data_IF_200745257254
#
_entry.id   IF_200745257254
#
_cell.length_a   1.000
_cell.length_b   1.000
_cell.length_c   1.000
_cell.angle_alpha   90.00
_cell.angle_beta   90.00
_cell.angle_gamma   90.00
#
_symmetry.space_group_name_H-M   'P 1'
#
loop_
_entity.id
_entity.type
_entity.pdbx_description
1 polymer ?
#
# COMPACT_ATOMS: atom_id res chain seq x y z
N UNK A 1 -15.86 -61.15 50.04
CA UNK A 1 -15.98 -60.13 50.55
C UNK A 1 -15.92 -58.76 49.18
N UNK A 2 -16.34 -58.00 49.67
CA UNK A 2 -16.63 -56.88 48.68
C UNK A 2 -15.32 -55.72 48.82
N UNK A 3 -14.44 -56.02 47.62
CA UNK A 3 -13.11 -54.92 47.93
C UNK A 3 -13.93 -53.55 47.03
N UNK A 4 -14.60 -52.40 47.84
CA UNK A 4 -14.44 -50.60 47.69
C UNK A 4 -13.04 -50.08 46.91
N UNK A 5 -13.86 -49.58 45.74
CA UNK A 5 -12.31 -48.55 44.98
C UNK A 5 -12.82 -47.55 45.18
N UNK A 6 -12.38 -46.58 46.14
CA UNK A 6 -12.70 -45.16 45.59
C UNK A 6 -12.25 -44.34 44.97
N UNK A 7 -13.45 -43.82 44.07
CA UNK A 7 -13.04 -42.99 43.05
C UNK A 7 -12.35 -41.52 43.18
N UNK A 8 -11.40 -41.37 43.30
CA UNK A 8 -10.70 -40.00 43.46
C UNK A 8 -10.98 -39.32 42.00
N UNK A 9 -12.32 -38.14 42.21
CA UNK A 9 -12.76 -37.27 41.22
C UNK A 9 -11.84 -36.05 41.33
N UNK A 10 -10.52 -35.90 40.23
CA UNK A 10 -9.68 -34.47 39.82
C UNK A 10 -10.78 -33.89 39.58
N UNK A 11 -11.39 -32.63 39.94
CA UNK A 11 -11.79 -31.55 39.85
C UNK A 11 -11.10 -30.45 38.91
N UNK A 12 -10.61 -30.65 37.53
CA UNK A 12 -9.41 -30.07 36.70
C UNK A 12 -10.54 -28.75 37.01
N UNK A 13 -9.73 -27.92 37.40
CA UNK A 13 -9.90 -26.41 37.37
C UNK A 13 -9.20 -25.72 36.08
N UNK A 14 -10.02 -25.72 35.28
CA UNK A 14 -9.39 -24.91 33.97
C UNK A 14 -9.48 -23.22 34.49
N UNK A 15 -8.71 -22.88 34.37
CA UNK A 15 -8.32 -21.27 34.92
C UNK A 15 -8.50 -20.65 32.91
N UNK A 16 -9.09 -19.80 33.86
CA UNK A 16 -9.80 -19.18 32.16
C UNK A 16 -8.56 -18.38 31.66
N UNK A 17 -8.24 -18.63 30.49
CA UNK A 17 -7.79 -18.31 29.39
C UNK A 17 -7.76 -16.49 30.08
N UNK A 18 -6.79 -16.16 30.37
CA UNK A 18 -6.87 -14.40 30.43
C UNK A 18 -6.32 -14.03 28.95
N UNK A 19 -7.58 -13.49 28.52
CA UNK A 19 -7.89 -12.93 27.40
C UNK A 19 -7.68 -11.61 27.08
N UNK A 20 -6.38 -11.56 27.10
CA UNK A 20 -5.69 -10.20 26.74
C UNK A 20 -4.61 -10.29 25.70
N UNK A 21 -5.26 -10.02 24.02
CA UNK A 21 -3.98 -10.28 22.99
C UNK A 21 -4.83 -9.45 22.26
N UNK A 22 -5.32 -8.54 22.55
CA UNK A 22 -5.29 -7.27 21.35
C UNK A 22 -5.45 -5.89 21.81
N UNK A 23 -5.09 -4.68 21.17
CA UNK A 23 -4.73 -3.23 21.68
C UNK A 23 -6.50 -2.86 22.24
N UNK A 24 -7.44 -3.81 22.33
CA UNK A 24 -8.42 -2.86 22.55
C UNK A 24 -9.19 -4.59 23.75
N UNK A 25 -10.34 -4.16 24.00
CA UNK A 25 -11.05 -4.84 24.75
C UNK A 25 -12.09 -5.99 24.04
N UNK A 26 -12.08 -6.85 23.82
CA UNK A 26 -12.42 -8.03 22.64
C UNK A 26 -14.06 -8.59 23.33
N UNK A 27 -13.93 -8.17 24.70
CA UNK A 27 -15.99 -8.71 24.94
C UNK A 27 -16.41 -7.41 24.46
N UNK A 28 -15.14 -5.85 24.17
CA UNK A 28 -16.57 -4.88 23.52
C UNK A 28 -16.53 -5.21 22.03
N UNK A 29 -15.51 -6.04 21.45
CA UNK A 29 -15.91 -5.92 19.64
C UNK A 29 -17.47 -5.72 19.16
N UNK A 30 -17.56 -4.74 18.69
CA UNK A 30 -18.72 -4.00 17.91
C UNK A 30 -18.78 -4.59 16.59
N UNK A 31 -17.49 -4.12 16.01
CA UNK A 31 -17.06 -3.90 14.10
C UNK A 31 -16.69 -5.41 13.39
N UNK A 32 -17.30 -5.91 12.56
CA UNK A 32 -16.76 -7.20 11.57
C UNK A 32 -15.45 -6.89 11.80
N UNK A 33 -14.91 -6.05 11.69
CA UNK A 33 -13.03 -6.03 12.23
C UNK A 33 -12.57 -6.52 12.72
N UNK A 34 -13.11 -5.76 14.23
CA UNK A 34 -12.84 -5.84 15.79
C UNK A 34 -13.06 -7.39 16.04
N UNK A 35 -13.64 -8.17 15.58
CA UNK A 35 -14.56 -9.30 15.55
C UNK A 35 -13.31 -10.04 15.39
N UNK A 36 -13.09 -9.96 13.69
CA UNK A 36 -12.12 -10.68 13.04
C UNK A 36 -10.99 -10.64 13.70
N UNK A 37 -10.07 -9.39 14.46
CA UNK A 37 -9.10 -9.49 14.90
C UNK A 37 -9.29 -10.52 16.28
N UNK A 38 -10.25 -10.86 17.21
CA UNK A 38 -10.29 -11.37 18.18
C UNK A 38 -10.64 -12.51 17.99
N UNK A 39 -11.27 -12.98 16.93
CA UNK A 39 -11.27 -14.80 16.22
C UNK A 39 -10.01 -15.21 16.12
N UNK A 40 -8.89 -14.38 15.72
CA UNK A 40 -7.35 -14.79 15.07
C UNK A 40 -6.42 -14.73 16.20
N UNK A 41 -6.26 -15.96 17.03
CA UNK A 41 -5.42 -15.26 17.79
C UNK A 41 -3.53 -14.83 17.92
N UNK A 42 -2.85 -15.19 16.58
CA UNK A 42 -1.83 -14.67 16.25
C UNK A 42 -1.80 -12.74 15.67
N UNK A 43 -3.31 -12.75 15.09
CA UNK A 43 -3.31 -11.34 14.58
C UNK A 43 -4.12 -10.54 15.73
N UNK A 44 -4.33 -11.27 17.06
CA UNK A 44 -5.14 -10.44 18.23
C UNK A 44 -3.58 -9.95 18.71
N UNK A 45 -2.67 -11.31 18.70
CA UNK A 45 -1.20 -10.96 19.90
C UNK A 45 -0.71 -9.75 19.02
N UNK A 46 -0.72 -9.92 18.09
CA UNK A 46 0.48 -8.99 16.82
C UNK A 46 -0.86 -7.10 16.95
N UNK A 47 -2.35 -7.06 16.98
CA UNK A 47 -2.82 -5.78 17.46
C UNK A 47 -2.28 -5.04 19.03
N UNK A 48 -2.18 -6.23 19.70
CA UNK A 48 -1.59 -5.94 21.49
C UNK A 48 -0.51 -5.60 21.02
N UNK A 49 0.83 -6.41 20.50
CA UNK A 49 2.12 -5.59 20.72
C UNK A 49 2.05 -4.41 19.90
N UNK A 50 1.18 -4.17 18.74
CA UNK A 50 1.52 -2.72 18.34
C UNK A 50 1.43 -2.09 19.06
N UNK A 51 -0.39 -1.88 19.50
CA UNK A 51 -1.23 -0.88 20.88
C UNK A 51 0.30 -0.60 21.75
N UNK A 52 0.44 -1.96 22.28
CA UNK A 52 2.07 -1.34 23.33
C UNK A 52 3.13 -0.56 22.67
N UNK A 53 3.63 -1.17 21.30
CA UNK A 53 4.29 0.08 20.55
C UNK A 53 4.30 1.41 20.30
N UNK A 54 3.12 1.71 19.88
CA UNK A 54 2.69 3.11 19.54
C UNK A 54 2.18 3.79 21.23
N UNK A 55 1.92 3.30 22.01
CA UNK A 55 2.05 3.90 23.22
C UNK A 55 3.26 4.53 23.78
N UNK A 56 4.13 3.63 23.76
CA UNK A 56 5.31 3.57 23.94
C UNK A 56 6.21 4.51 23.06
N UNK A 57 5.87 4.46 22.35
CA UNK A 57 6.11 6.10 20.89
C UNK A 57 5.82 7.34 20.83
N UNK A 58 4.27 7.33 21.50
CA UNK A 58 4.35 8.64 22.03
C UNK A 58 4.29 8.99 23.05
N UNK A 59 4.82 8.15 23.85
CA UNK A 59 5.31 8.62 25.51
C UNK A 59 6.38 8.61 25.16
N UNK A 60 7.42 8.29 24.52
CA UNK A 60 8.83 8.64 24.25
C UNK A 60 8.81 9.78 23.40
N UNK A 61 8.24 10.35 22.36
CA UNK A 61 8.21 11.30 21.61
C UNK A 61 7.19 12.67 21.51
N UNK A 62 6.97 12.56 22.61
CA UNK A 62 5.84 13.94 23.27
C UNK A 62 5.93 14.97 21.60
N UNK A 63 6.84 15.58 21.35
CA UNK A 63 7.10 16.21 20.30
C UNK A 63 6.84 15.52 18.87
N UNK A 64 7.00 14.43 18.94
CA UNK A 64 5.98 14.14 17.16
C UNK A 64 5.03 13.55 17.87
N UNK A 65 4.12 13.95 18.81
CA UNK A 65 2.80 12.74 19.09
C UNK A 65 1.33 12.98 18.07
N UNK A 66 1.81 14.15 17.61
CA UNK A 66 0.77 14.66 16.41
C UNK A 66 1.17 14.08 15.22
N UNK A 67 2.07 13.90 15.05
CA UNK A 67 2.33 13.21 13.14
C UNK A 67 2.06 11.30 13.95
N UNK A 68 2.41 11.00 15.19
CA UNK A 68 2.29 9.59 14.96
C UNK A 68 0.82 9.62 15.49
N UNK A 69 0.00 10.61 15.52
CA UNK A 69 -0.74 10.15 15.84
C UNK A 69 -2.02 9.94 14.55
N UNK A 70 -1.81 10.49 14.00
CA UNK A 70 -2.21 10.66 12.64
C UNK A 70 -1.76 9.82 11.77
N UNK A 71 -0.84 9.31 11.79
CA UNK A 71 0.09 8.37 10.68
C UNK A 71 -0.71 6.38 11.34
N UNK A 72 -0.77 6.57 12.81
CA UNK A 72 -1.43 5.84 13.39
C UNK A 72 -3.04 6.20 12.77
N UNK A 73 -3.54 6.70 12.25
CA UNK A 73 -5.01 6.95 11.60
C UNK A 73 -4.96 6.15 10.54
N UNK A 74 -4.20 6.85 9.57
CA UNK A 74 -3.81 6.32 8.32
C UNK A 74 -3.60 4.53 8.43
N UNK A 75 -2.42 3.94 8.68
CA UNK A 75 -2.14 2.74 9.28
C UNK A 75 -3.68 2.47 9.70
N UNK A 76 -4.47 2.75 10.49
CA UNK A 76 -5.77 2.00 11.16
C UNK A 76 -6.54 1.35 10.11
N UNK A 77 -6.76 2.38 8.93
CA UNK A 77 -7.80 2.74 7.28
C UNK A 77 -7.41 1.76 6.58
N UNK A 78 -5.88 1.64 6.32
CA UNK A 78 -5.47 0.64 5.20
C UNK A 78 -5.71 -1.16 5.86
N UNK A 79 -5.29 -1.07 7.54
CA UNK A 79 -5.77 -2.19 8.16
C UNK A 79 -6.93 -2.45 8.00
N UNK A 80 -8.16 -1.71 8.33
CA UNK A 80 -9.58 -1.92 7.67
C UNK A 80 -9.81 -2.17 6.69
N UNK A 81 -8.93 -1.98 5.98
CA UNK A 81 -9.27 -2.18 3.89
C UNK A 81 -8.88 -3.66 4.25
N UNK A 82 -7.73 -3.94 4.02
CA UNK A 82 -7.18 -5.02 4.10
C UNK A 82 -7.76 -6.36 4.92
N UNK A 83 -8.40 -5.64 6.13
CA UNK A 83 -9.20 -7.00 6.72
C UNK A 83 -10.75 -7.15 6.15
N UNK A 84 -10.91 -5.76 5.76
CA UNK A 84 -12.47 -6.07 4.81
C UNK A 84 -12.20 -6.97 3.80
N UNK A 85 -11.19 -7.04 3.09
CA UNK A 85 -10.84 -7.56 2.16
C UNK A 85 -10.40 -9.44 2.27
N UNK A 86 -9.76 -9.59 3.14
CA UNK A 86 -9.73 -10.66 3.40
C UNK A 86 -11.15 -11.42 4.30
N UNK A 87 -11.84 -10.94 4.42
CA UNK A 87 -13.34 -11.39 5.33
C UNK A 87 -13.95 -11.78 3.85
N UNK A 88 -14.24 -10.67 2.83
CA UNK A 88 -14.69 -10.81 1.39
C UNK A 88 -14.22 -12.36 0.69
N UNK A 89 -12.73 -12.11 0.47
CA UNK A 89 -12.25 -13.60 0.16
C UNK A 89 -12.45 -14.65 0.83
N UNK A 90 -12.08 -14.39 1.77
CA UNK A 90 -12.16 -16.04 3.15
C UNK A 90 -12.90 -15.71 3.90
N UNK A 91 -14.45 -15.56 3.76
CA UNK A 91 -14.86 -15.10 4.39
C UNK A 91 -15.56 -16.71 5.73
N UNK A 92 -15.78 -16.22 7.02
CA UNK A 92 -15.47 -17.57 7.99
C UNK A 92 -14.14 -18.31 8.40
N UNK A 93 -13.04 -18.04 7.79
CA UNK A 93 -11.69 -17.87 7.96
C UNK A 93 -11.08 -17.20 8.72
N UNK A 94 -10.35 -17.76 10.28
CA UNK A 94 -9.31 -16.97 10.58
C UNK A 94 -8.21 -15.85 9.61
N UNK A 95 -7.91 -14.41 10.28
CA UNK A 95 -6.89 -13.85 9.69
C UNK A 95 -5.85 -14.60 9.87
N UNK A 96 -4.94 -14.03 8.92
CA UNK A 96 -3.45 -14.70 8.48
C UNK A 96 -2.32 -14.15 8.71
N UNK A 97 -1.14 -14.34 9.05
CA UNK A 97 -0.51 -13.52 10.30
C UNK A 97 -0.05 -12.06 9.81
N UNK A 98 0.24 -12.53 8.01
CA UNK A 98 0.64 -11.36 7.27
C UNK A 98 -0.32 -10.06 6.78
N UNK A 99 -2.08 -10.71 7.42
CA UNK A 99 -2.55 -9.03 7.29
C UNK A 99 -2.27 -8.28 7.40
N UNK A 100 -2.67 -6.67 6.70
CA UNK A 100 -2.07 -5.44 6.95
C UNK A 100 -0.75 -5.37 7.36
N UNK A 101 0.01 -6.35 7.29
CA UNK A 101 1.34 -6.21 7.73
C UNK A 101 1.92 -5.29 9.17
N UNK A 102 1.23 -5.50 10.52
CA UNK A 102 1.98 -5.75 11.89
C UNK A 102 2.74 -5.66 11.64
N UNK A 103 3.69 -6.43 11.50
CA UNK A 103 4.67 -6.61 11.71
C UNK A 103 5.95 -5.94 11.55
N UNK A 104 5.49 -5.37 9.96
CA UNK A 104 6.13 -4.01 9.82
C UNK A 104 5.90 -2.85 10.73
N UNK A 105 5.22 -2.60 10.86
CA UNK A 105 4.10 -1.55 11.97
C UNK A 105 4.36 -1.21 13.59
N UNK A 106 4.78 -2.80 13.70
CA UNK A 106 5.40 -2.43 14.94
C UNK A 106 7.27 -2.40 14.90
N UNK A 107 7.97 -2.90 14.20
CA UNK A 107 9.15 -2.95 13.59
C UNK A 107 9.66 -1.07 13.54
N UNK A 108 8.28 -0.67 12.56
CA UNK A 108 8.59 0.87 11.90
C UNK A 108 8.40 1.70 13.91
N UNK A 109 7.37 1.55 14.46
CA UNK A 109 7.46 2.50 15.71
C UNK A 109 8.61 1.81 16.86
N UNK A 110 8.87 0.63 17.18
CA UNK A 110 10.24 0.28 18.04
C UNK A 110 11.44 1.13 16.95
N UNK A 111 11.62 0.92 15.85
CA UNK A 111 13.22 1.80 15.24
C UNK A 111 12.89 3.30 15.35
N UNK A 112 12.22 4.03 15.52
CA UNK A 112 11.97 5.35 15.37
C UNK A 112 13.53 5.71 16.14
N UNK A 113 13.94 5.59 17.01
CA UNK A 113 15.83 6.10 17.59
C UNK A 113 16.59 5.25 17.19
N UNK A 114 16.66 3.88 16.25
CA UNK A 114 17.41 3.34 16.16
C UNK A 114 18.23 4.03 15.05
N UNK A 115 19.56 4.34 15.32
CA UNK A 115 20.92 4.09 14.35
C UNK A 115 20.78 3.95 12.95
N UNK A 116 20.70 5.20 12.38
CA UNK A 116 20.50 4.34 10.81
C UNK A 116 22.32 5.04 10.39
N UNK A 117 22.52 3.51 9.73
CA UNK A 117 23.99 2.88 8.99
C UNK A 117 24.08 3.97 7.88
N UNK A 118 25.31 4.60 7.67
CA UNK A 118 25.96 5.03 6.45
C UNK A 118 24.99 4.37 5.18
N UNK A 119 24.91 5.08 4.03
CA UNK A 119 25.03 6.58 4.20
C UNK A 119 23.28 7.17 5.05
N UNK A 120 22.11 5.90 5.17
CA UNK A 120 21.13 6.55 5.93
C UNK A 120 21.19 7.37 6.57
N UNK A 121 22.20 7.64 7.57
CA UNK A 121 22.25 8.36 8.43
C UNK A 121 22.17 9.65 7.93
N UNK A 122 22.70 10.42 7.12
CA UNK A 122 22.79 11.65 6.12
C UNK A 122 21.64 12.24 5.25
N UNK A 123 21.32 10.60 4.50
CA UNK A 123 19.51 10.65 3.94
C UNK A 123 18.88 11.23 5.40
N UNK A 124 18.35 10.41 6.38
CA UNK A 124 18.00 10.41 7.45
C UNK A 124 17.49 12.35 8.12
N UNK A 125 19.16 12.95 7.87
CA UNK A 125 19.55 14.48 8.46
C UNK A 125 18.62 14.79 7.39
N UNK A 126 18.98 14.94 6.12
CA UNK A 126 18.33 15.52 5.03
C UNK A 126 16.70 15.87 4.91
N UNK A 127 15.93 14.75 5.62
CA UNK A 127 14.70 14.27 5.57
C UNK A 127 13.96 15.73 5.73
N UNK A 128 14.00 16.57 6.42
CA UNK A 128 13.30 17.83 6.80
C UNK A 128 13.24 18.90 5.72
N UNK A 129 14.25 18.28 4.72
CA UNK A 129 14.45 19.42 3.47
C UNK A 129 13.52 18.81 2.63
N UNK A 130 12.96 17.80 2.49
CA UNK A 130 11.97 16.76 1.48
C UNK A 130 10.48 17.54 0.93
N UNK A 131 10.46 17.70 -0.02
CA UNK A 131 9.53 18.69 -0.57
C UNK A 131 7.97 18.02 -0.11
N UNK A 132 6.52 18.41 -0.29
CA UNK A 132 5.62 17.86 0.56
C UNK A 132 5.62 16.85 -1.57
N UNK A 133 4.86 15.58 -1.48
CA UNK A 133 4.58 14.96 -2.37
C UNK A 133 5.41 13.99 -2.51
N UNK A 134 6.85 14.06 -2.14
CA UNK A 134 8.03 13.52 -2.66
C UNK A 134 8.02 11.83 -3.04
N UNK A 135 8.18 10.86 -3.98
CA UNK A 135 8.23 9.78 -4.25
C UNK A 135 9.79 9.29 -4.63
N UNK A 136 10.45 10.23 -5.27
CA UNK A 136 11.86 9.78 -5.42
C UNK A 136 12.63 10.62 -4.27
N UNK A 137 12.88 9.68 -3.30
CA UNK A 137 13.74 10.89 -2.26
C UNK A 137 15.38 11.26 -2.36
N UNK A 138 16.11 9.79 -3.05
CA UNK A 138 17.11 10.12 -3.09
C UNK A 138 17.62 11.37 -4.38
N UNK A 139 16.52 11.33 -5.56
CA UNK A 139 16.61 12.39 -6.48
C UNK A 139 16.05 14.10 -5.68
N UNK A 140 15.00 13.94 -4.91
CA UNK A 140 14.54 15.07 -4.13
C UNK A 140 15.57 15.53 -3.68
N UNK A 141 16.07 14.83 -2.47
CA UNK A 141 17.01 15.15 -1.60
C UNK A 141 18.71 16.04 -2.44
N UNK A 142 18.67 15.05 -3.72
CA UNK A 142 19.72 16.24 -4.40
C UNK A 142 19.53 17.36 -5.02
N UNK A 143 18.41 17.31 -5.36
CA UNK A 143 17.36 18.72 -5.71
C UNK A 143 17.64 19.96 -4.36
N UNK A 144 17.46 18.77 -3.11
CA UNK A 144 17.54 19.87 -1.63
C UNK A 144 18.97 20.05 -1.17
N UNK A 145 19.82 19.77 -1.71
CA UNK A 145 21.27 20.06 -1.60
C UNK A 145 22.39 18.88 -0.75
N UNK A 146 21.61 17.40 -0.31
CA UNK A 146 22.24 16.51 -0.29
C UNK A 146 23.09 16.05 -1.54
N UNK A 147 24.63 15.59 -1.68
CA UNK A 147 24.97 15.19 -2.53
C UNK A 147 24.53 13.83 -2.92
N UNK A 148 23.90 13.96 -3.87
CA UNK A 148 23.13 12.71 -4.49
C UNK A 148 23.36 12.74 -6.15
N UNK A 149 24.38 10.90 -6.52
CA UNK A 149 23.99 11.42 -7.67
C UNK A 149 23.90 9.53 -8.21
N UNK A 150 22.23 9.79 -8.58
CA UNK A 150 21.76 8.54 -9.01
C UNK A 150 21.79 7.86 -9.88
N UNK A 151 22.56 6.67 -10.67
CA UNK A 151 22.93 5.60 -11.72
C UNK A 151 21.62 5.99 -12.53
N UNK A 152 22.33 6.47 -14.05
CA UNK A 152 21.18 6.20 -15.28
C UNK A 152 21.02 4.78 -15.77
N UNK A 153 19.61 4.62 -16.60
CA UNK A 153 19.70 3.65 -17.34
C UNK A 153 19.95 3.50 -18.72
N UNK A 154 20.82 2.36 -18.83
CA UNK A 154 21.30 2.48 -20.15
C UNK A 154 20.35 1.53 -20.55
N UNK A 155 19.79 1.28 -22.08
CA UNK A 155 19.33 0.22 -22.82
C UNK A 155 20.02 -0.70 -23.40
N UNK A 156 20.14 -2.29 -23.06
CA UNK A 156 20.90 -3.02 -23.97
C UNK A 156 19.55 -3.81 -24.50
N UNK A 157 19.54 -3.90 -25.66
CA UNK A 157 18.96 -4.57 -27.22
C UNK A 157 19.52 -6.00 -27.55
N UNK A 158 20.70 -5.81 -27.43
CA UNK A 158 21.93 -6.86 -27.43
C UNK A 158 23.07 -7.02 -26.85
N UNK A 159 23.37 -8.14 -26.54
CA UNK A 159 24.62 -8.89 -25.54
C UNK A 159 25.57 -8.21 -26.48
N UNK A 160 26.16 -7.30 -27.26
CA UNK A 160 27.08 -6.98 -28.18
C UNK A 160 27.13 -5.50 -27.68
N UNK A 161 25.68 -5.06 -27.28
CA UNK A 161 25.76 -3.47 -26.82
C UNK A 161 26.60 -3.03 -25.55
N UNK A 162 26.68 -4.45 -24.73
CA UNK A 162 27.05 -4.29 -23.25
C UNK A 162 28.91 -3.68 -23.63
N UNK A 163 29.28 -2.57 -22.79
CA UNK A 163 30.47 -1.76 -23.31
C UNK A 163 31.49 -2.48 -22.43
N UNK A 164 31.61 -2.96 -21.48
CA UNK A 164 32.48 -3.96 -20.84
C UNK A 164 32.77 -5.57 -21.07
N UNK A 165 33.89 -6.36 -20.87
CA UNK A 165 34.20 -7.44 -21.39
C UNK A 165 34.01 -8.06 -19.78
N UNK A 166 32.18 -8.94 -19.98
CA UNK A 166 32.00 -9.85 -19.13
C UNK A 166 32.47 -11.51 -18.56
N UNK A 167 32.71 -11.36 -17.40
CA UNK A 167 32.82 -12.67 -17.57
C UNK A 167 31.66 -13.72 -17.67
N UNK A 168 32.05 -14.82 -17.25
CA UNK A 168 31.17 -16.26 -17.57
C UNK A 168 29.64 -16.13 -16.73
N UNK A 169 29.20 -15.67 -16.08
CA UNK A 169 28.75 -15.13 -14.95
C UNK A 169 27.45 -14.46 -16.01
N UNK A 170 28.00 -13.04 -16.13
CA UNK A 170 27.45 -11.94 -16.78
C UNK A 170 27.52 -12.40 -18.03
N UNK A 171 27.82 -13.13 -19.34
CA UNK A 171 27.59 -13.05 -20.27
C UNK A 171 26.08 -14.41 -20.11
N UNK A 172 26.04 -15.50 -19.60
CA UNK A 172 25.30 -15.85 -19.57
C UNK A 172 23.53 -14.84 -19.04
N UNK A 173 23.78 -14.09 -17.88
CA UNK A 173 22.82 -12.53 -18.04
C UNK A 173 22.20 -12.18 -19.00
N UNK A 174 23.71 -11.69 -20.21
CA UNK A 174 23.31 -11.37 -21.03
C UNK A 174 22.69 -11.82 -22.15
N UNK A 175 22.52 -13.37 -22.17
CA UNK A 175 21.96 -14.14 -22.77
C UNK A 175 20.53 -14.70 -22.70
N UNK A 176 20.27 -14.28 -21.39
CA UNK A 176 18.71 -14.32 -20.73
C UNK A 176 18.13 -13.13 -20.91
N UNK A 177 18.21 -12.01 -21.47
CA UNK A 177 17.71 -10.66 -21.45
C UNK A 177 16.25 -10.85 -21.70
N UNK A 178 15.48 -10.03 -20.86
CA UNK A 178 14.06 -9.70 -21.09
C UNK A 178 13.81 -8.55 -22.34
N UNK A 179 12.29 -8.03 -22.62
CA UNK A 179 12.02 -7.28 -23.34
C UNK A 179 12.74 -5.23 -22.92
N UNK A 180 12.71 -5.18 -21.43
CA UNK A 180 13.12 -4.30 -21.00
C UNK A 180 14.41 -4.55 -20.29
N UNK A 181 15.94 -4.44 -20.76
CA UNK A 181 17.16 -4.77 -20.63
C UNK A 181 17.85 -3.40 -20.45
N UNK A 182 18.96 -3.30 -19.63
CA UNK A 182 20.04 -2.65 -19.54
C UNK A 182 21.02 -2.69 -18.67
N UNK A 183 22.00 -1.70 -18.56
CA UNK A 183 22.89 -1.76 -17.59
C UNK A 183 22.52 -0.09 -16.49
N UNK A 184 23.16 -0.01 -15.64
CA UNK A 184 23.04 0.93 -14.66
C UNK A 184 24.45 2.21 -14.85
N UNK A 185 24.25 2.90 -15.24
CA UNK A 185 25.83 3.91 -15.24
C UNK A 185 25.60 5.29 -14.72
N UNK A 186 26.65 4.88 -13.66
CA UNK A 186 27.05 6.39 -13.11
C UNK A 186 28.60 6.49 -12.89
N UNK A 187 29.10 7.63 -13.25
CA UNK A 187 30.62 7.83 -13.56
C UNK A 187 31.45 7.90 -12.22
N UNK A 188 32.58 7.28 -12.75
CA UNK A 188 33.37 7.01 -11.59
C UNK A 188 32.60 5.55 -10.44
N UNK A 189 31.85 4.96 -10.69
CA UNK A 189 30.89 3.69 -10.07
C UNK A 189 32.12 2.56 -10.04
N UNK A 190 32.89 2.18 -8.71
CA UNK A 190 33.48 0.82 -9.21
C UNK A 190 32.88 -0.29 -9.40
N UNK A 191 31.42 -0.72 -8.91
CA UNK A 191 29.97 -1.54 -9.08
C UNK A 191 29.03 -0.91 -10.31
N UNK A 192 28.25 -2.12 -10.54
CA UNK A 192 26.95 -1.76 -11.83
C UNK A 192 25.92 -2.85 -11.54
N UNK A 193 25.05 -3.18 -12.55
CA UNK A 193 23.94 -3.74 -12.59
C UNK A 193 23.59 -4.16 -14.08
N UNK A 194 23.84 -5.49 -14.44
CA UNK A 194 22.52 -5.87 -15.66
C UNK A 194 21.39 -6.11 -15.26
N UNK A 195 20.46 -5.41 -15.92
CA UNK A 195 19.25 -5.62 -15.01
C UNK A 195 17.95 -6.06 -16.33
N UNK A 196 17.04 -7.02 -15.77
CA UNK A 196 15.86 -7.37 -16.69
C UNK A 196 14.40 -6.78 -16.13
N UNK A 197 14.09 -6.35 -16.45
CA UNK A 197 12.12 -6.23 -16.16
C UNK A 197 11.69 -7.01 -17.15
N UNK A 198 10.94 -7.74 -16.42
CA UNK A 198 9.67 -9.08 -16.82
C UNK A 198 8.43 -9.72 -16.35
N UNK A 199 7.59 -9.88 -17.64
CA UNK A 199 6.21 -10.60 -16.68
C UNK A 199 5.15 -8.95 -16.64
N UNK A 200 3.94 -9.46 -16.68
CA UNK A 200 3.21 -8.62 -16.20
C UNK A 200 3.30 -8.09 -14.98
N UNK A 201 4.01 -8.36 -13.69
CA UNK A 201 4.17 -7.48 -12.61
C UNK A 201 5.71 -6.91 -12.53
N UNK A 202 6.07 -6.65 -13.53
CA UNK A 202 7.11 -6.17 -13.55
C UNK A 202 8.35 -6.67 -12.22
N UNK A 203 8.72 -7.95 -12.64
CA UNK A 203 9.51 -8.42 -11.83
C UNK A 203 11.02 -7.99 -12.72
N UNK A 204 12.13 -8.07 -11.34
CA UNK A 204 13.16 -7.82 -11.84
C UNK A 204 14.16 -8.75 -11.50
N UNK A 205 15.21 -9.30 -12.52
CA UNK A 205 16.35 -9.72 -12.67
C UNK A 205 17.23 -9.24 -12.98
N UNK A 206 18.59 -9.60 -11.55
CA UNK A 206 20.10 -8.34 -11.83
C UNK A 206 21.30 -9.17 -11.75
N UNK A 207 22.25 -8.88 -12.36
CA UNK A 207 23.41 -9.16 -12.14
C UNK A 207 24.56 -8.23 -11.91
N UNK A 208 24.84 -7.60 -10.70
CA UNK A 208 25.39 -7.02 -10.52
C UNK A 208 27.19 -7.46 -11.16
N UNK A 209 27.82 -6.84 -11.19
CA UNK A 209 29.47 -6.59 -11.43
C UNK A 209 30.10 -5.12 -10.96
N UNK A 210 31.54 -5.40 -10.11
CA UNK A 210 32.05 -4.59 -10.05
C UNK A 210 33.38 -4.38 -11.15
N UNK A 211 34.27 -3.45 -11.78
CA UNK A 211 34.62 -2.88 -13.18
C UNK A 211 36.22 -2.92 -12.23
N UNK A 212 36.71 -3.83 -13.11
CA UNK A 212 38.67 -3.78 -12.89
C UNK A 212 38.91 -3.31 -14.27
N UNK A 213 39.20 -2.12 -14.47
CA UNK A 213 38.94 -1.46 -15.95
C UNK A 213 38.64 -1.83 -16.85
N UNK A 214 38.51 -2.64 -18.03
CA UNK A 214 37.35 -2.80 -18.91
C UNK A 214 36.64 -4.06 -18.67
N UNK A 215 37.24 -4.67 -17.46
CA UNK A 215 36.68 -6.12 -17.28
C UNK A 215 35.60 -5.70 -16.19
N UNK A 216 34.55 -6.26 -16.53
CA UNK A 216 33.25 -6.93 -15.75
C UNK A 216 32.91 -8.11 -15.27
N UNK A 217 33.63 -7.99 -13.59
CA UNK A 217 33.02 -9.17 -12.78
C UNK A 217 32.00 -9.50 -11.44
N UNK A 218 31.21 -10.63 -11.84
CA UNK A 218 29.97 -11.19 -11.05
C UNK A 218 30.07 -10.68 -9.88
N UNK A 219 29.60 -10.51 -8.94
CA UNK A 219 29.11 -10.24 -7.89
C UNK A 219 27.89 -10.48 -6.88
N UNK A 220 27.90 -11.19 -5.66
CA UNK A 220 26.65 -11.26 -5.39
C UNK A 220 25.80 -10.60 -5.40
N UNK A 221 24.49 -10.52 -5.53
CA UNK A 221 23.32 -9.27 -5.60
C UNK A 221 23.10 -8.84 -3.89
N UNK A 222 22.98 -7.63 -3.29
CA UNK A 222 22.28 -7.93 -2.15
C UNK A 222 21.14 -7.91 -2.20
N UNK A 223 21.06 -8.87 -0.71
CA UNK A 223 19.76 -9.12 -0.41
C UNK A 223 18.50 -8.60 -0.46
N UNK A 224 18.42 -7.04 -0.35
CA UNK A 224 17.55 -6.28 -1.27
C UNK A 224 17.32 -6.21 -2.44
N UNK A 225 18.53 -6.47 -3.42
CA UNK A 225 17.36 -7.29 -4.50
C UNK A 225 17.02 -8.58 -4.58
N UNK A 226 16.81 -9.38 -3.84
CA UNK A 226 16.27 -10.46 -4.08
C UNK A 226 14.89 -10.33 -4.56
N UNK A 227 14.48 -11.47 -5.42
CA UNK A 227 13.58 -11.97 -6.50
C UNK A 227 12.02 -10.75 -5.90
N UNK A 228 12.25 -9.59 -6.48
CA UNK A 228 11.07 -8.56 -6.17
C UNK A 228 10.34 -8.08 -7.48
N UNK A 229 9.10 -7.27 -7.68
CA UNK A 229 8.63 -7.32 -8.69
C UNK A 229 7.53 -6.05 -8.01
N UNK A 230 7.30 -4.78 -8.40
CA UNK A 230 6.26 -3.81 -8.26
C UNK A 230 7.50 -2.66 -7.31
N UNK A 231 8.72 -2.95 -7.32
CA UNK A 231 10.09 -2.20 -6.64
C UNK A 231 10.64 -1.58 -7.64
N UNK A 232 11.35 0.16 -7.62
CA UNK A 232 12.11 0.31 -7.80
C UNK A 232 13.63 0.33 -7.93
N UNK A 233 14.00 -1.21 -8.44
CA UNK A 233 15.73 -1.10 -8.28
C UNK A 233 16.92 -0.23 -8.55
N UNK A 234 17.93 0.63 -7.68
CA UNK A 234 18.67 1.70 -8.73
C UNK A 234 19.93 1.35 -7.78
N UNK A 235 20.73 2.20 -8.42
CA UNK A 235 22.17 2.57 -7.72
C UNK A 235 22.76 4.02 -7.29
N UNK A 236 23.42 4.56 -6.37
CA UNK A 236 23.21 5.98 -6.01
C UNK A 236 24.76 6.07 -5.72
N UNK A 237 25.27 7.17 -5.76
CA UNK A 237 26.42 8.00 -4.72
C UNK A 237 25.98 8.65 -3.67
N UNK A 238 25.77 8.42 -2.53
CA UNK A 238 25.52 9.49 -1.75
C UNK A 238 27.10 10.16 -0.78
N UNK A 239 27.31 11.02 -0.66
CA UNK A 239 28.91 11.23 -0.65
C UNK A 239 29.47 10.17 -1.40
N UNK A 240 30.68 9.98 -0.53
CA UNK A 240 31.52 8.94 -0.97
C UNK A 240 30.72 7.29 -1.05
N UNK A 241 29.52 7.24 -0.69
CA UNK A 241 29.38 6.16 -0.40
C UNK A 241 28.13 5.64 -1.66
N UNK A 242 28.60 4.68 -2.41
CA UNK A 242 27.93 3.49 -3.20
C UNK A 242 26.76 2.84 -2.63
N UNK A 243 25.81 3.07 -3.12
CA UNK A 243 24.75 1.88 -2.47
C UNK A 243 23.78 1.86 -3.69
N UNK A 244 23.91 0.20 -3.76
CA UNK A 244 22.58 -0.16 -3.70
C UNK A 244 21.21 -0.27 -3.69
N UNK A 245 19.97 0.27 -4.60
CA UNK A 245 18.70 0.80 -3.78
C UNK A 245 17.60 -0.02 -4.22
N UNK A 246 16.58 -0.18 -3.41
CA UNK A 246 15.35 -0.31 -3.74
C UNK A 246 14.22 0.53 -2.83
N UNK A 247 13.85 1.13 -3.76
CA UNK A 247 12.15 2.02 -3.75
C UNK A 247 11.03 0.85 -3.63
N UNK A 248 10.02 1.41 -2.69
CA UNK A 248 8.85 0.69 -2.39
C UNK A 248 7.74 1.40 -2.24
N UNK A 249 6.72 1.79 -2.14
CA UNK A 249 5.66 2.41 -1.88
C UNK A 249 4.32 1.61 -1.76
N UNK A 250 4.28 0.54 -0.34
CA UNK A 250 3.34 -0.44 -0.11
C UNK A 250 1.84 0.83 0.20
N UNK A 251 2.25 2.22 0.31
CA UNK A 251 0.97 3.06 0.27
C UNK A 251 1.23 4.21 -0.31
N UNK A 252 0.32 4.96 -0.81
CA UNK A 252 0.42 7.03 -0.97
C UNK A 252 0.90 7.44 0.55
N UNK A 253 1.26 6.98 1.69
CA UNK A 253 1.42 7.21 2.82
C UNK A 253 2.88 6.46 3.13
N UNK A 254 3.42 5.14 2.76
CA UNK A 254 4.70 4.88 2.58
C UNK A 254 5.60 4.50 2.00
N UNK A 255 6.47 4.84 2.34
CA UNK A 255 8.22 4.68 1.18
C UNK A 255 8.92 4.03 1.80
N UNK A 256 9.49 2.70 1.70
CA UNK A 256 10.43 2.17 2.01
C UNK A 256 11.79 2.31 0.79
N UNK A 257 12.78 2.90 1.59
CA UNK A 257 14.54 3.09 1.28
C UNK A 257 15.08 1.65 1.50
N UNK A 258 15.13 0.93 1.00
CA UNK A 258 15.99 -0.34 1.12
C UNK A 258 17.09 0.01 0.85
N UNK A 259 18.30 0.14 1.77
CA UNK A 259 19.76 -0.07 0.71
C UNK A 259 20.69 -1.08 1.20
N UNK A 260 21.83 -1.51 0.21
CA UNK A 260 23.16 -2.03 0.39
C UNK A 260 24.47 -1.40 0.08
N UNK A 261 24.99 -0.71 1.27
CA UNK A 261 26.26 0.09 0.80
C UNK A 261 27.77 -1.24 0.52
N UNK A 262 28.04 -0.48 -1.07
CA UNK A 262 29.11 -1.26 -1.19
C UNK A 262 30.46 -1.24 -0.95
N UNK A 263 31.11 -2.52 -0.40
CA UNK A 263 31.93 -2.51 0.35
C UNK A 263 33.63 -2.75 -0.50
N UNK A 264 33.53 -2.16 -1.41
CA UNK A 264 34.57 -2.27 -2.22
C UNK A 264 34.81 -3.95 -2.86
N UNK A 265 34.40 -5.07 -2.49
CA UNK A 265 34.52 -6.23 -3.02
C UNK A 265 33.10 -6.75 -3.12
N UNK A 266 32.25 -6.56 -2.01
CA UNK A 266 30.54 -7.01 -2.30
C UNK A 266 29.70 -6.09 -1.60
N UNK A 267 28.22 -6.21 -1.56
CA UNK A 267 27.61 -5.19 -1.05
C UNK A 267 27.37 -5.86 0.39
N UNK A 268 27.10 -4.94 1.23
CA UNK A 268 27.36 -4.70 3.07
C UNK A 268 25.88 -5.03 3.25
N UNK A 269 25.54 -5.41 4.75
CA UNK A 269 24.30 -5.65 4.78
C UNK A 269 23.01 -5.09 4.43
N UNK A 270 21.70 -5.29 4.66
CA UNK A 270 21.05 -4.32 3.83
C UNK A 270 20.39 -3.78 5.62
N UNK A 271 19.58 -2.24 4.90
CA UNK A 271 19.42 -1.31 6.21
C UNK A 271 17.87 -0.56 5.36
N UNK A 272 17.14 -0.33 5.98
CA UNK A 272 15.65 0.10 5.37
C UNK A 272 15.34 1.06 6.00
N UNK A 273 15.30 2.23 4.95
CA UNK A 273 14.71 3.78 5.93
C UNK A 273 13.18 4.03 5.70
N UNK A 274 12.34 3.35 6.66
CA UNK A 274 10.93 3.75 6.14
C UNK A 274 10.91 5.06 6.57
N UNK A 275 9.57 5.85 5.71
CA UNK A 275 9.09 7.04 5.68
C UNK A 275 7.96 6.97 5.69
N UNK A 276 6.98 7.81 6.24
CA UNK A 276 5.40 7.60 6.52
C UNK A 276 4.96 9.27 6.28
N UNK A 277 4.01 9.20 6.06
CA UNK A 277 3.44 10.85 5.01
C UNK A 277 2.19 10.71 5.73
N UNK A 278 1.70 12.36 5.16
CA UNK A 278 0.23 12.79 5.65
C UNK A 278 -0.19 12.07 3.77
N UNK A 279 -1.40 12.80 3.46
CA UNK A 279 -2.36 12.63 2.29
C UNK A 279 -3.32 13.37 2.71
N UNK A 280 -3.87 14.00 1.29
CA UNK A 280 -4.77 15.00 0.87
C UNK A 280 -5.50 14.69 -0.02
N UNK A 281 -6.68 14.58 0.03
CA UNK A 281 -8.04 13.88 -1.52
C UNK A 281 -8.10 15.74 -2.04
N UNK A 282 -8.01 15.23 -3.16
CA UNK A 282 -8.73 16.24 -4.36
C UNK A 282 -9.27 15.75 -5.59
N UNK A 283 -10.32 16.61 -5.74
CA UNK A 283 -11.12 16.28 -7.06
C UNK A 283 -10.39 17.01 -8.66
N UNK A 284 -9.92 15.88 -9.05
CA UNK A 284 -9.29 16.18 -10.16
C UNK A 284 -10.34 16.57 -11.97
N UNK A 285 -11.24 15.43 -11.51
CA UNK A 285 -12.50 15.10 -12.88
C UNK A 285 -13.64 14.85 -11.77
N UNK A 286 -14.56 15.60 -12.69
CA UNK A 286 -16.04 15.24 -12.21
C UNK A 286 -16.76 15.69 -13.71
N UNK A 287 -18.14 15.02 -14.05
CA UNK A 287 -19.16 14.86 -14.81
C UNK A 287 -20.81 14.02 -14.54
N UNK A 288 -21.14 14.72 -14.94
CA UNK A 288 -22.75 14.92 -14.63
C UNK A 288 -23.85 14.40 -16.06
N UNK A 289 -24.86 13.75 -15.86
CA UNK A 289 -25.84 14.10 -17.46
C UNK A 289 -27.11 14.66 -16.64
N UNK A 290 -27.12 15.84 -18.16
CA UNK A 290 -26.53 15.18 -19.25
C UNK A 290 -25.16 15.66 -19.65
N UNK A 291 -24.28 15.81 -20.58
CA UNK A 291 -23.09 16.07 -20.83
C UNK A 291 -22.69 17.14 -20.71
N UNK A 292 -21.67 17.92 -19.87
CA UNK A 292 -21.89 19.24 -19.82
C UNK A 292 -22.51 19.77 -18.60
N UNK A 293 -23.07 18.96 -18.02
CA UNK A 293 -23.82 19.45 -17.12
C UNK A 293 -23.05 19.93 -15.55
N UNK A 294 -23.69 21.17 -15.03
CA UNK A 294 -22.76 21.36 -14.07
C UNK A 294 -22.64 20.51 -12.83
N UNK A 295 -20.81 20.27 -12.23
CA UNK A 295 -21.02 19.39 -11.91
C UNK A 295 -20.53 19.61 -10.06
N UNK A 296 -20.42 20.74 -9.97
CA UNK A 296 -19.70 21.36 -8.57
C UNK A 296 -19.94 20.68 -7.21
N UNK A 297 -21.72 20.92 -7.34
CA UNK A 297 -22.60 19.96 -6.28
C UNK A 297 -22.20 18.61 -5.86
N UNK A 298 -22.17 18.31 -7.04
CA UNK A 298 -21.63 16.27 -6.92
C UNK A 298 -20.45 16.98 -6.37
N UNK A 299 -19.39 17.66 -7.25
CA UNK A 299 -17.72 17.03 -6.55
C UNK A 299 -17.50 17.19 -5.29
N UNK A 300 -18.58 18.17 -4.45
CA UNK A 300 -18.21 19.10 -3.50
C UNK A 300 -18.57 17.02 -2.24
N UNK A 301 -20.26 16.82 -2.53
CA UNK A 301 -20.26 16.07 -2.36
C UNK A 301 -19.58 14.57 -2.21
N UNK A 302 -19.20 14.39 -3.37
CA UNK A 302 -18.40 13.68 -3.21
C UNK A 302 -16.55 12.97 -2.57
N UNK A 303 -16.14 14.28 -2.50
CA UNK A 303 -14.82 14.64 -2.16
C UNK A 303 -15.29 14.31 -0.23
N UNK A 304 -16.29 15.02 -0.15
CA UNK A 304 -16.69 14.66 1.56
C UNK A 304 -17.03 13.29 1.26
N UNK A 305 -17.42 12.44 0.80
CA UNK A 305 -17.69 11.23 0.47
C UNK A 305 -16.58 10.40 0.65
N UNK A 306 -15.49 10.65 -0.03
CA UNK A 306 -14.15 10.30 -0.16
C UNK A 306 -13.77 10.25 1.16
N UNK A 307 -13.53 11.60 1.75
CA UNK A 307 -12.71 12.09 2.82
C UNK A 307 -12.86 11.19 4.23
N UNK A 308 -14.29 10.95 4.12
CA UNK A 308 -15.41 10.72 5.41
C UNK A 308 -14.73 8.72 5.22
N UNK A 309 -15.09 8.14 3.90
CA UNK A 309 -14.47 7.03 3.53
C UNK A 309 -13.31 6.30 3.82
N UNK A 310 -12.15 7.07 3.31
CA UNK A 310 -10.75 7.32 3.41
C UNK A 310 -10.24 7.23 4.79
N UNK A 311 -10.78 7.27 5.93
CA UNK A 311 -10.39 7.56 7.33
C UNK A 311 -11.33 6.13 7.92
N UNK A 312 -11.86 5.22 6.96
CA UNK A 312 -12.66 4.28 7.71
C UNK A 312 -13.22 3.40 6.32
N UNK A 313 -12.33 2.90 5.15
CA UNK A 313 -12.65 2.18 4.16
C UNK A 313 -13.20 1.07 4.16
N UNK A 314 -14.28 0.93 4.93
CA UNK A 314 -15.13 -0.43 5.14
C UNK A 314 -16.61 -0.31 4.81
N UNK A 315 -17.40 -1.30 3.90
CA UNK A 315 -18.16 -0.92 3.77
C UNK A 315 -19.77 -1.12 4.45
N UNK A 316 -20.03 0.16 4.25
CA UNK A 316 -21.13 0.83 5.32
C UNK A 316 -20.53 2.11 6.56
N UNK A 317 -19.17 2.18 6.25
CA UNK A 317 -18.96 3.10 6.80
C UNK A 317 -18.99 4.91 6.48
N UNK A 318 -19.96 4.49 5.00
CA UNK A 318 -20.77 5.83 4.49
C UNK A 318 -22.37 5.96 4.90
N UNK A 319 -22.42 4.77 5.58
CA UNK A 319 -24.42 4.17 5.60
C UNK A 319 -24.94 5.66 6.90
N UNK A 320 -26.04 5.84 6.03
CA UNK A 320 -26.49 7.11 7.14
C UNK A 320 -28.26 6.20 7.57
N UNK A 321 -29.11 6.47 8.55
CA UNK A 321 -30.45 5.70 8.77
C UNK A 321 -31.52 6.84 7.90
N UNK A 322 -32.00 6.57 6.87
CA UNK A 322 -33.07 6.89 5.97
C UNK A 322 -34.31 6.02 6.61
N UNK A 323 -34.81 7.07 6.41
CA UNK A 323 -36.24 6.98 6.94
C UNK A 323 -37.32 7.03 5.88
N UNK A 324 -38.98 6.85 5.84
CA UNK A 324 -40.12 6.83 5.52
C UNK A 324 -39.45 6.49 3.84
N UNK A 325 -40.17 7.10 3.00
CA UNK A 325 -40.26 6.83 1.73
C UNK A 325 -38.56 6.66 0.94
N UNK A 326 -37.38 8.02 1.32
CA UNK A 326 -36.43 7.74 1.62
C UNK A 326 -35.76 6.62 1.74
N UNK A 327 -35.85 5.95 2.81
CA UNK A 327 -35.56 4.09 2.89
C UNK A 327 -36.30 3.21 1.77
N UNK A 328 -37.85 3.58 1.60
CA UNK A 328 -38.09 2.55 0.72
C UNK A 328 -37.73 2.66 -0.80
N UNK A 329 -36.78 4.15 -1.07
CA UNK A 329 -36.28 4.10 -2.63
C UNK A 329 -34.91 3.60 -2.48
N UNK A 330 -34.38 3.91 -1.65
CA UNK A 330 -32.93 3.54 -1.65
C UNK A 330 -33.02 2.31 -1.41
N UNK A 331 -33.81 1.40 -0.92
CA UNK A 331 -33.76 -0.15 -0.83
C UNK A 331 -34.04 -0.98 -2.12
N UNK A 332 -35.14 0.11 -2.79
CA UNK A 332 -35.00 -0.82 -4.91
C UNK A 332 -33.87 -0.12 -5.31
N UNK A 333 -33.61 1.11 -5.21
CA UNK A 333 -32.13 1.52 -5.75
C UNK A 333 -30.50 0.07 -5.01
N UNK A 334 -30.70 -0.19 -4.14
CA UNK A 334 -29.82 -1.37 -3.70
C UNK A 334 -30.06 -2.50 -4.16
N UNK A 335 -31.71 -2.39 -4.37
CA UNK A 335 -31.83 -4.33 -5.05
C UNK A 335 -31.73 -3.89 -6.66
N UNK A 336 -32.12 -2.92 -7.43
CA UNK A 336 -31.30 -3.03 -8.75
C UNK A 336 -29.79 -3.19 -9.25
N UNK A 337 -29.31 -2.64 -8.32
CA UNK A 337 -27.76 -2.61 -8.62
C UNK A 337 -27.37 -4.20 -7.91
N UNK A 338 -27.26 -4.88 -7.05
CA UNK A 338 -27.40 -6.43 -7.04
C UNK A 338 -28.09 -6.99 -7.50
N UNK A 339 -29.19 -6.86 -8.52
CA UNK A 339 -29.37 -7.75 -9.51
C UNK A 339 -28.17 -7.77 -10.82
N UNK A 340 -28.78 -9.26 -11.43
CA UNK A 340 -27.85 -9.83 -12.12
C UNK A 340 -27.50 -9.51 -13.11
N UNK A 341 -28.01 -7.80 -13.99
CA UNK A 341 -27.69 -7.37 -14.50
C UNK A 341 -27.32 -5.66 -14.16
N UNK A 342 -27.10 -5.25 -12.86
CA UNK A 342 -26.68 -4.11 -11.81
C UNK A 342 -25.33 -3.81 -12.37
N UNK A 343 -25.06 -3.17 -10.91
CA UNK A 343 -23.73 -2.68 -11.18
C UNK A 343 -22.55 -3.53 -10.38
N UNK A 344 -22.63 -4.28 -9.22
CA UNK A 344 -22.33 -5.30 -8.89
C UNK A 344 -22.80 -6.30 -7.76
N UNK A 345 -23.08 -6.97 -9.31
CA UNK A 345 -24.12 -9.03 -8.83
C UNK A 345 -23.22 -9.41 -8.11
N UNK A 346 -24.27 -10.24 -6.91
CA UNK A 346 -23.40 -11.11 -6.08
C UNK A 346 -22.93 -12.27 -6.99
N UNK A 347 -22.20 -12.80 -6.27
CA UNK A 347 -21.41 -14.23 -6.64
C UNK A 347 -20.39 -14.69 -7.95
N UNK A 348 -20.68 -13.92 -8.89
CA UNK A 348 -19.56 -13.81 -10.06
C UNK A 348 -18.65 -12.66 -9.94
N UNK A 349 -17.29 -12.62 -10.48
CA UNK A 349 -16.35 -11.79 -10.97
C UNK A 349 -17.01 -11.16 -11.90
N UNK A 350 -18.27 -9.76 -11.59
CA UNK A 350 -18.13 -8.95 -12.53
C UNK A 350 -17.18 -8.43 -12.87
N UNK A 351 -17.84 -7.78 -14.61
CA UNK A 351 -16.82 -6.62 -15.12
C UNK A 351 -17.60 -5.64 -14.44
N UNK A 352 -17.29 -5.11 -12.88
CA UNK A 352 -17.15 -3.91 -12.61
C UNK A 352 -17.61 -2.54 -13.49
N UNK A 353 -18.09 -1.90 -13.08
CA UNK A 353 -18.25 -0.67 -14.81
C UNK A 353 -17.16 0.22 -14.23
N UNK A 354 -16.81 0.35 -15.49
CA UNK A 354 -16.08 1.75 -15.56
C UNK A 354 -16.77 3.08 -14.96
N UNK A 355 -15.96 4.18 -14.75
CA UNK A 355 -16.36 5.09 -14.03
C UNK A 355 -16.72 6.32 -14.52
N UNK A 356 -18.60 6.43 -14.99
CA UNK A 356 -19.12 6.73 -16.34
C UNK A 356 -18.84 8.61 -16.89
N UNK A 357 -18.26 8.30 -17.85
CA UNK A 357 -17.58 9.29 -18.46
C UNK A 357 -18.46 10.79 -18.79
N UNK A 358 -19.92 10.77 -19.42
CA UNK A 358 -20.80 11.42 -19.83
C UNK A 358 -20.70 12.42 -20.70
N UNK A 359 -19.18 11.51 -21.63
CA UNK A 359 -18.40 12.56 -22.79
C UNK A 359 -17.54 13.15 -22.46
N UNK A 360 -17.44 13.10 -21.20
CA UNK A 360 -15.74 14.02 -20.60
C UNK A 360 -14.47 13.15 -20.77
N UNK A 361 -13.77 14.16 -20.28
CA UNK A 361 -12.27 13.36 -20.51
C UNK A 361 -11.75 12.96 -18.60
N UNK A 362 -12.92 12.97 -17.73
CA UNK A 362 -12.57 13.06 -16.12
C UNK A 362 -11.55 11.90 -15.24
N UNK A 363 -11.32 11.03 -16.26
CA UNK A 363 -10.27 9.89 -15.40
C UNK A 363 -9.76 9.41 -17.09
N UNK A 364 -8.96 10.82 -17.80
CA UNK A 364 -8.20 10.06 -18.85
C UNK A 364 -6.90 9.80 -18.31
N UNK A 365 -6.38 8.88 -18.37
CA UNK A 365 -4.78 8.46 -17.84
C UNK A 365 -4.83 7.68 -16.43
N UNK A 366 -6.45 7.40 -15.90
CA UNK A 366 -6.13 7.13 -14.64
C UNK A 366 -6.90 6.01 -14.73
N UNK A 367 -7.16 5.04 -13.62
CA UNK A 367 -7.46 4.04 -13.63
C UNK A 367 -8.85 3.69 -12.88
N UNK A 368 -9.85 3.32 -13.84
CA UNK A 368 -11.07 4.31 -13.60
C UNK A 368 -12.08 3.18 -13.81
N UNK A 369 -11.39 2.02 -13.92
CA UNK A 369 -12.91 1.01 -13.14
C UNK A 369 -12.95 0.88 -11.94
N UNK A 370 -14.14 0.17 -11.45
CA UNK A 370 -14.50 0.19 -10.24
C UNK A 370 -13.80 -1.76 -10.24
N UNK A 371 -13.86 -1.79 -8.65
CA UNK A 371 -13.38 -3.64 -8.14
C UNK A 371 -14.57 -3.72 -7.25
N UNK A 372 -13.40 -4.87 -6.45
CA UNK A 372 -14.40 -6.00 -5.11
C UNK A 372 -14.24 -5.05 -3.94
N UNK A 373 -13.23 -3.74 -4.15
CA UNK A 373 -13.34 -3.07 -3.08
C UNK A 373 -15.03 -2.40 -2.91
N UNK A 374 -15.44 -2.12 -4.04
CA UNK A 374 -16.22 -1.07 -4.36
C UNK A 374 -17.84 -1.24 -3.44
N UNK A 375 -18.32 0.15 -2.70
CA UNK A 375 -19.51 -0.45 -2.05
C UNK A 375 -20.48 1.05 -2.00
N UNK A 376 -21.57 0.50 -2.03
CA UNK A 376 -22.94 1.73 -2.17
C UNK A 376 -22.81 2.16 -0.95
N UNK A 377 -23.75 3.43 -1.30
CA UNK A 377 -23.86 4.27 -0.04
C UNK A 377 -24.89 5.39 -0.55
N UNK A 378 -25.70 5.55 0.54
CA UNK A 378 -26.83 7.02 0.55
C UNK A 378 -25.75 8.45 0.01
N UNK A 379 -26.18 9.01 -1.06
CA UNK A 379 -25.59 10.55 -0.91
C UNK A 379 -26.31 11.09 -1.52
N UNK A 380 -26.80 12.20 -0.79
CA UNK A 380 -27.55 13.29 -1.36
C UNK A 380 -26.74 14.57 -2.31
N UNK A 381 -27.66 14.62 -3.04
CA UNK A 381 -27.16 15.54 -3.92
C UNK A 381 -27.88 16.43 -4.50
N UNK A 382 -28.18 18.10 -4.16
CA UNK A 382 -29.41 18.82 -4.72
C UNK A 382 -30.61 18.65 -4.27
N UNK A 383 -30.85 17.83 -2.85
CA UNK A 383 -31.81 17.69 -2.27
C UNK A 383 -32.45 15.88 -2.16
N UNK A 384 -32.19 15.34 -3.67
CA UNK A 384 -32.42 13.70 -4.11
C UNK A 384 -31.59 12.96 -3.35
N UNK A 385 -31.95 11.70 -2.95
CA UNK A 385 -31.24 10.85 -2.46
C UNK A 385 -30.75 9.73 -3.80
N UNK A 386 -29.61 9.43 -3.51
CA UNK A 386 -29.17 8.75 -5.19
C UNK A 386 -28.30 7.63 -4.79
N UNK A 387 -28.30 6.74 -5.30
CA UNK A 387 -27.21 5.79 -5.15
C UNK A 387 -25.93 5.82 -5.24
N UNK A 388 -24.92 6.05 -4.45
CA UNK A 388 -23.38 6.56 -4.41
C UNK A 388 -22.39 5.26 -4.39
N UNK A 389 -21.83 4.98 -5.24
CA UNK A 389 -21.08 3.93 -5.37
C UNK A 389 -19.36 4.93 -5.47
N UNK A 390 -18.67 3.80 -4.21
CA UNK A 390 -17.73 4.29 -4.15
C UNK A 390 -16.34 3.25 -4.25
N UNK A 391 -15.52 3.31 -4.84
CA UNK A 391 -14.13 2.15 -4.71
C UNK A 391 -12.97 2.94 -5.10
N UNK A 392 -11.62 1.85 -5.12
CA UNK A 392 -10.48 2.37 -5.78
C UNK A 392 -10.49 2.43 -7.27
N UNK A 393 -9.40 2.80 -7.98
CA UNK A 393 -9.30 2.67 -9.56
C UNK A 393 -8.63 1.31 -10.29
N UNK A 394 -9.00 0.75 -10.61
CA UNK A 394 -8.27 -0.65 -11.36
C UNK A 394 -8.14 -0.21 -12.74
N UNK A 395 -7.18 -1.13 -12.99
CA UNK A 395 -6.79 -1.66 -14.76
C UNK A 395 -6.48 -3.30 -14.36
N UNK A 396 -7.57 -4.33 -14.47
CA UNK A 396 -7.86 -5.48 -14.61
C UNK A 396 -7.37 -5.65 -13.05
N UNK A 397 -6.30 -6.61 -12.81
CA UNK A 397 -5.88 -6.71 -11.21
C UNK A 397 -5.23 -5.96 -10.44
N UNK A 398 -4.76 -4.84 -10.98
CA UNK A 398 -4.02 -3.55 -10.48
C UNK A 398 -5.05 -3.07 -9.92
N UNK A 399 -4.42 -2.12 -8.71
CA UNK A 399 -5.24 -1.21 -8.18
C UNK A 399 -4.41 0.09 -7.72
N UNK A 400 -4.96 1.26 -7.55
CA UNK A 400 -4.28 2.89 -7.17
C UNK A 400 -5.13 3.13 -5.81
N UNK A 401 -4.36 4.20 -5.27
CA UNK A 401 -5.27 4.50 -3.99
C UNK A 401 -6.33 5.43 -4.40
N UNK A 402 -6.41 6.15 -5.81
CA UNK A 402 -7.38 7.02 -5.62
C UNK A 402 -8.74 6.50 -5.65
N UNK A 403 -9.52 7.04 -5.29
CA UNK A 403 -11.00 7.36 -5.02
C UNK A 403 -12.06 7.47 -6.79
N UNK A 404 -12.90 6.17 -7.04
CA UNK A 404 -13.79 6.76 -7.92
C UNK A 404 -15.27 7.13 -6.95
N UNK A 405 -16.13 7.71 -7.52
CA UNK A 405 -17.24 7.86 -6.66
C UNK A 405 -18.20 8.75 -7.85
N UNK A 406 -19.43 7.49 -8.26
CA UNK A 406 -20.24 7.60 -8.69
C UNK A 406 -21.89 7.66 -8.13
N UNK A 407 -22.60 8.60 -8.82
CA UNK A 407 -24.30 8.17 -8.20
C UNK A 407 -25.20 8.06 -9.36
N UNK A 408 -25.92 7.03 -9.17
CA UNK A 408 -27.20 6.35 -9.72
C UNK A 408 -28.45 7.05 -9.52
N UNK A 409 -29.32 7.16 -10.33
CA UNK A 409 -30.78 7.12 -10.15
C UNK A 409 -31.54 5.76 -10.36
N UNK A 410 -32.50 5.45 -9.94
CA UNK A 410 -33.92 4.76 -10.45
C UNK A 410 -35.10 5.11 -11.55
N UNK A 411 -34.54 5.16 -12.76
CA UNK A 411 -35.88 5.22 -13.66
C UNK A 411 -36.21 4.34 -14.27
N UNK A 412 -37.59 4.12 -14.11
CA UNK A 412 -38.14 2.86 -14.67
C UNK A 412 -37.93 1.52 -14.75
N UNK A 413 -37.47 0.97 -13.09
CA UNK A 413 -37.01 0.29 -12.91
C UNK A 413 -35.51 0.12 -13.21
N UNK A 414 -34.48 0.95 -13.90
CA UNK A 414 -33.26 0.62 -14.46
C UNK A 414 -32.37 1.62 -13.67
N UNK A 415 -31.25 1.36 -13.22
CA UNK A 415 -30.44 2.22 -13.09
C UNK A 415 -29.84 3.63 -14.02
N UNK A 416 -30.17 4.65 -13.70
CA UNK A 416 -29.26 5.50 -14.95
C UNK A 416 -27.98 6.30 -13.86
N UNK A 417 -26.56 6.51 -14.31
CA UNK A 417 -25.72 6.95 -13.88
C UNK A 417 -26.06 8.75 -13.71
N UNK A 418 -26.13 9.70 -12.99
CA UNK A 418 -26.20 10.83 -12.83
C UNK A 418 -24.95 11.69 -12.83
N UNK A 419 -24.31 11.15 -11.79
CA UNK A 419 -22.75 12.20 -11.54
C UNK A 419 -21.69 10.78 -11.48
N UNK A 420 -20.28 11.31 -12.17
CA UNK A 420 -19.16 11.00 -11.67
C UNK A 420 -18.00 12.36 -11.02
N UNK A 421 -17.18 11.31 -10.05
CA UNK A 421 -15.88 12.18 -9.50
C UNK A 421 -14.35 11.54 -10.10
N UNK A 422 -13.64 11.70 -9.93
CA UNK A 422 -12.37 11.24 -9.39
C UNK A 422 -11.79 12.04 -8.97
N UNK A 423 -11.31 11.35 -7.29
CA UNK A 423 -10.91 11.91 -5.95
C UNK A 423 -9.31 11.01 -6.44
N UNK A 424 -8.21 11.89 -6.72
CA UNK A 424 -6.86 11.56 -6.27
C UNK A 424 -6.63 11.63 -4.99
N UNK A 425 -5.77 11.01 -4.35
CA UNK A 425 -4.99 10.76 -3.13
C UNK A 425 -3.55 11.01 -3.19
N UNK A 426 -3.65 12.48 -2.47
CA UNK A 426 -2.03 13.39 -3.13
C UNK A 426 -1.04 13.28 -1.63
N UNK A 427 -0.32 12.66 -1.87
CA UNK A 427 0.57 12.30 -0.96
C UNK A 427 1.09 13.78 -0.17
N UNK A 428 0.94 13.69 0.57
CA UNK A 428 1.29 15.53 1.42
C UNK A 428 2.98 15.29 2.21
N UNK A 429 2.99 15.98 3.01
CA UNK A 429 4.37 16.53 3.86
C UNK A 429 4.86 14.74 4.83
N UNK A 430 5.90 14.83 4.50
CA UNK A 430 6.63 13.56 5.65
C UNK A 430 6.08 13.92 7.25
N UNK A 431 6.01 13.00 7.78
CA UNK A 431 5.78 12.62 9.23
C UNK A 431 6.59 12.35 9.76
N UNK A 432 7.15 11.11 9.62
CA UNK A 432 7.77 10.22 10.56
C UNK A 432 8.92 9.29 9.28
N UNK A 433 9.43 9.28 10.13
CA UNK A 433 10.94 7.82 9.45
C UNK A 433 11.58 7.18 10.64
N UNK A 434 11.89 5.92 10.08
CA UNK A 434 12.02 4.99 10.75
C UNK A 434 13.32 3.73 10.25
N UNK A 435 13.92 3.28 11.16
CA UNK A 435 15.07 2.38 10.44
C UNK A 435 14.71 1.31 10.87
N UNK A 436 13.99 0.57 10.03
CA UNK A 436 13.32 -1.34 9.93
C UNK A 436 13.94 -2.01 9.43
N UNK A 437 13.91 -3.41 10.38
CA UNK A 437 14.93 -4.49 10.21
C UNK A 437 14.33 -5.08 8.25
N UNK A 438 15.18 -5.31 7.38
CA UNK A 438 14.98 -5.34 6.22
C UNK A 438 13.74 -6.41 6.36
N UNK A 439 13.07 -7.36 5.14
CA UNK A 439 12.19 -8.22 5.40
C UNK A 439 12.32 -9.19 5.11
N UNK A 440 12.20 -10.24 6.05
CA UNK A 440 12.90 -11.87 5.76
C UNK A 440 12.69 -12.30 4.08
N UNK A 441 13.71 -13.44 3.65
CA UNK A 441 13.57 -13.79 2.54
C UNK A 441 12.53 -14.34 1.98
N UNK A 442 12.09 -14.23 1.12
CA UNK A 442 11.10 -14.57 0.23
C UNK A 442 11.51 -16.50 -0.30
N UNK A 443 11.13 -16.98 0.23
CA UNK A 443 10.84 -18.22 -0.56
C UNK A 443 10.14 -18.47 -1.70
N UNK A 444 10.47 -18.51 -2.89
CA UNK A 444 9.05 -18.73 -4.04
C UNK A 444 9.74 -20.06 -4.46
#
# INVERSE_FOLDING_TARGET
MKTIRLTLAATLWLAPFLAQAAGFDCTKASTAIEKAICASPTVSALDGQLGEAFRAAVSNHPDKRDALTLDQRHWLADRDAAISGALRDHPGKPLVADVADYQGRIDFLRGLDAKAPPPLDRVREALPRLPAGSRDILADLDKAGLPVAVATEVRIDDAKDFPFTPDAPLRKALEELDASSGYRKLPGMPVSSIYSIGGTANCWTEAPFRLEGNSAIAVDPPRAWDSDCMSLHGMARVGDDVIATVLSHPSVDETNLGVSRWEGKRFGPDAVLSLRFDHTLAVTGSACAPAQSPCAAFATAALAAATRYDRSPVPGALDRQLKGAAKAGYAALLAAARSSSGLAPPGNMPTYPELPPFGSNLASGQMNMYGEDATFFPIDVQGETLLGFIGHGHIGWRVNDDWLVSAWRLKAGKLEAVASAYVTVQRGALLLSSIVPPPPPVSH
#
